data_IF_984479913231
#
_entry.id   IF_984479913231
#
_cell.length_a   1.000
_cell.length_b   1.000
_cell.length_c   1.000
_cell.angle_alpha   90.00
_cell.angle_beta   90.00
_cell.angle_gamma   90.00
#
_symmetry.space_group_name_H-M   'P 1'
#
loop_
_entity.id
_entity.type
_entity.pdbx_description
1 polymer ?
#
# COMPACT_ATOMS: atom_id res chain seq x y z
N UNK A 1 -7.84 3.76 -3.83
CA UNK A 1 -6.88 3.86 -3.55
C UNK A 1 -5.85 3.09 -4.63
N UNK A 2 -4.92 3.94 -4.82
CA UNK A 2 -4.03 2.75 -6.03
C UNK A 2 -2.70 2.71 -5.57
N UNK A 3 -1.90 1.90 -5.47
CA UNK A 3 -0.96 1.43 -5.00
C UNK A 3 0.46 1.41 -6.12
N UNK A 4 1.51 2.11 -6.44
CA UNK A 4 2.12 1.54 -7.35
C UNK A 4 3.27 0.70 -7.13
N UNK A 5 3.99 0.09 -7.47
CA UNK A 5 5.00 -1.16 -6.85
C UNK A 5 6.25 -1.31 -8.15
N UNK A 6 7.32 -1.75 -7.17
CA UNK A 6 8.44 -1.87 -8.55
C UNK A 6 8.13 -3.42 -8.47
N UNK A 7 7.57 -3.71 -10.32
CA UNK A 7 7.61 -4.72 -10.98
C UNK A 7 8.73 -6.04 -10.72
N UNK A 8 7.85 -7.12 -10.47
CA UNK A 8 8.69 -8.39 -10.49
C UNK A 8 8.99 -8.94 -12.00
N UNK A 9 9.44 -10.20 -12.10
CA UNK A 9 9.48 -10.59 -13.28
C UNK A 9 8.96 -12.27 -12.89
N UNK A 10 8.56 -12.70 -13.89
CA UNK A 10 7.69 -13.98 -14.49
C UNK A 10 6.89 -14.61 -13.66
N UNK A 11 5.88 -13.98 -13.41
CA UNK A 11 4.74 -14.19 -12.60
C UNK A 11 4.87 -13.55 -10.56
N UNK A 12 6.33 -13.04 -10.51
CA UNK A 12 6.57 -12.43 -9.23
C UNK A 12 6.31 -11.04 -9.11
N UNK A 13 5.37 -10.52 -7.94
CA UNK A 13 4.63 -9.54 -7.87
C UNK A 13 5.91 -8.16 -8.10
N UNK A 14 7.14 -8.59 -7.28
CA UNK A 14 7.90 -7.32 -7.05
C UNK A 14 9.12 -8.18 -6.43
N UNK A 15 10.30 -7.52 -6.91
CA UNK A 15 12.07 -8.00 -5.84
C UNK A 15 12.06 -6.74 -5.24
N UNK A 16 11.48 -5.80 -4.92
CA UNK A 16 11.49 -4.66 -4.23
C UNK A 16 10.92 -4.44 -2.62
N UNK A 17 12.28 -4.52 -1.69
CA UNK A 17 12.04 -5.49 0.10
C UNK A 17 10.69 -4.55 0.41
N UNK A 18 10.74 -3.02 0.27
CA UNK A 18 9.52 -2.33 0.64
C UNK A 18 8.24 -2.30 -0.23
N UNK A 19 8.44 -2.20 -1.57
CA UNK A 19 7.00 -2.93 -2.10
C UNK A 19 6.23 -4.27 -1.37
N UNK A 20 7.20 -5.42 -1.33
CA UNK A 20 7.07 -6.88 -1.00
C UNK A 20 6.27 -6.65 0.68
N UNK A 21 7.10 -5.75 1.41
CA UNK A 21 6.66 -5.42 2.89
C UNK A 21 4.95 -4.63 2.64
N UNK A 22 5.03 -3.75 2.26
CA UNK A 22 3.96 -2.90 1.79
C UNK A 22 2.52 -4.35 1.00
N UNK A 23 2.53 -4.77 0.46
CA UNK A 23 2.07 -5.77 -0.38
C UNK A 23 1.57 -6.76 0.95
N UNK A 24 2.76 -7.13 1.62
CA UNK A 24 2.26 -8.38 2.61
C UNK A 24 1.50 -7.76 3.88
N UNK A 25 1.60 -6.31 3.88
CA UNK A 25 0.61 -5.86 4.93
C UNK A 25 -0.89 -5.48 4.67
N UNK A 26 -0.77 -5.51 3.46
CA UNK A 26 -2.61 -5.12 2.68
C UNK A 26 -2.81 -6.79 2.53
N UNK A 27 -2.15 -7.70 2.09
CA UNK A 27 -2.59 -8.90 1.91
C UNK A 27 -3.10 -9.68 3.57
N UNK A 28 -1.94 -9.80 4.11
CA UNK A 28 -2.53 -9.50 5.89
C UNK A 28 -3.75 -8.92 6.62
N UNK A 29 -3.90 -7.71 5.80
CA UNK A 29 -4.74 -6.61 6.22
C UNK A 29 -6.24 -7.28 4.99
N UNK A 30 -5.89 -8.15 4.21
CA UNK A 30 -7.37 -7.98 3.60
C UNK A 30 -7.96 -6.75 2.75
N UNK A 31 -7.19 -5.76 2.48
CA UNK A 31 -7.06 -4.79 2.04
C UNK A 31 -7.50 -4.80 0.96
N UNK A 32 -9.16 -4.18 0.18
CA UNK A 32 -9.08 -3.65 -1.17
C UNK A 32 -8.56 -2.72 -1.79
N UNK A 33 -7.17 -2.58 -2.31
CA UNK A 33 -6.57 -1.78 -2.89
C UNK A 33 -6.07 -1.99 -4.77
N UNK A 34 -6.33 -1.26 -5.65
CA UNK A 34 -5.71 -1.58 -6.87
C UNK A 34 -4.18 -1.26 -6.79
N UNK A 35 -3.50 -2.63 -6.70
CA UNK A 35 -2.16 -2.69 -7.10
C UNK A 35 -1.85 -2.44 -8.45
N UNK A 36 -0.70 -1.40 -9.24
CA UNK A 36 -0.35 -1.03 -10.29
C UNK A 36 0.76 -1.28 -10.56
N UNK A 37 1.25 -1.43 -11.61
CA UNK A 37 2.73 -2.25 -11.79
C UNK A 37 3.29 -1.10 -12.58
N UNK A 38 4.63 -0.46 -12.15
CA UNK A 38 4.64 0.57 -12.42
C UNK A 38 5.98 0.50 -14.16
N UNK A 39 5.26 -0.91 -14.99
CA UNK A 39 6.42 -1.37 -16.26
C UNK A 39 6.55 -0.09 -16.99
N UNK A 40 5.88 1.50 -16.72
CA UNK A 40 5.53 1.87 -18.01
C UNK A 40 6.06 3.85 -17.70
N UNK A 41 6.30 4.09 -16.64
CA UNK A 41 6.58 5.37 -16.19
C UNK A 41 8.14 5.29 -15.91
N UNK A 42 8.94 5.41 -16.65
CA UNK A 42 10.46 5.29 -16.68
C UNK A 42 11.49 6.89 -15.70
N UNK A 43 9.96 8.24 -15.34
CA UNK A 43 10.62 9.00 -15.17
C UNK A 43 10.06 9.51 -14.02
N UNK A 44 9.24 9.01 -13.28
CA UNK A 44 8.88 9.89 -11.67
C UNK A 44 8.73 9.10 -10.39
N UNK A 45 8.98 8.00 -10.79
CA UNK A 45 9.47 7.10 -9.92
C UNK A 45 10.53 6.56 -8.85
N UNK A 46 11.35 7.47 -8.61
CA UNK A 46 12.88 7.33 -7.85
C UNK A 46 12.09 6.50 -6.43
N UNK A 47 11.05 6.87 -6.32
CA UNK A 47 10.85 5.69 -4.58
C UNK A 47 9.40 5.17 -4.77
N UNK A 48 9.50 3.90 -5.04
CA UNK A 48 8.59 3.14 -4.94
C UNK A 48 8.99 2.23 -3.62
N UNK A 49 7.58 1.97 -2.54
CA UNK A 49 6.28 1.89 -3.08
C UNK A 49 5.65 3.28 -3.01
N UNK A 50 4.81 3.64 -4.21
CA UNK A 50 4.13 5.12 -4.26
C UNK A 50 2.33 4.74 -3.89
N UNK A 51 1.88 5.19 -2.96
CA UNK A 51 0.72 5.30 -2.57
C UNK A 51 -0.37 6.37 -3.30
N UNK A 52 -1.30 6.23 -3.94
CA UNK A 52 -1.97 7.48 -4.06
C UNK A 52 -3.68 7.38 -3.85
N UNK A 53 -4.29 8.07 -3.35
CA UNK A 53 -5.16 8.68 -2.32
C UNK A 53 -5.99 9.67 -2.64
N UNK A 54 -6.72 10.00 -3.88
CA UNK A 54 -7.24 10.99 -4.16
C UNK A 54 -6.09 12.09 -4.86
N UNK A 55 -5.96 13.08 -3.56
CA UNK A 55 -4.72 14.27 -4.18
C UNK A 55 -3.51 13.98 -3.20
N UNK A 56 -3.66 12.97 -2.59
CA UNK A 56 -2.17 12.54 -1.21
C UNK A 56 -1.47 11.58 -1.84
N UNK A 57 -0.83 11.27 -1.72
CA UNK A 57 0.44 10.70 -2.70
C UNK A 57 1.99 10.67 -1.36
N UNK A 58 2.10 9.37 -1.43
CA UNK A 58 3.30 9.06 -0.42
C UNK A 58 4.10 8.27 -0.42
N UNK A 59 5.61 7.98 -0.55
CA UNK A 59 6.35 6.88 -1.13
C UNK A 59 7.43 6.80 -0.02
N UNK A 60 7.84 5.42 0.12
CA UNK A 60 8.55 4.11 0.86
C UNK A 60 7.29 3.37 1.67
N UNK A 61 7.63 2.14 2.58
CA UNK A 61 7.10 1.74 3.18
C UNK A 61 6.73 2.52 4.61
N UNK A 62 7.73 2.55 5.04
CA UNK A 62 7.14 3.05 5.99
C UNK A 62 6.52 4.15 6.22
N UNK A 63 6.53 5.25 5.13
CA UNK A 63 4.88 6.63 5.37
C UNK A 63 3.95 5.73 4.83
N UNK A 64 3.81 5.45 3.78
CA UNK A 64 2.44 4.15 3.26
C UNK A 64 1.69 3.54 4.38
N UNK A 65 2.48 2.50 5.42
CA UNK A 65 1.79 1.85 6.01
C UNK A 65 1.39 2.55 7.12
N UNK A 66 2.12 4.13 7.67
CA UNK A 66 1.48 4.74 8.40
C UNK A 66 0.43 5.19 8.01
N UNK A 67 0.64 5.49 6.52
CA UNK A 67 -0.64 6.39 5.83
C UNK A 67 -1.66 5.46 5.98
N UNK A 68 -1.70 4.74 5.93
CA UNK A 68 -2.83 3.31 5.58
C UNK A 68 -3.07 3.40 7.10
N UNK A 69 -2.48 3.38 7.98
CA UNK A 69 -2.29 3.25 9.60
C UNK A 69 -3.59 4.58 10.34
N UNK A 70 -3.40 5.44 9.37
CA UNK A 70 -4.26 6.72 9.54
C UNK A 70 -5.85 6.63 8.61
N UNK A 71 -5.76 6.20 8.09
CA UNK A 71 -7.02 6.44 7.18
C UNK A 71 -8.06 5.57 7.86
N UNK A 72 -7.60 4.19 8.74
CA UNK A 72 -8.73 3.80 9.36
C UNK A 72 -9.27 4.07 10.18
N UNK A 73 -8.27 4.94 11.06
CA UNK A 73 -9.04 5.93 12.61
C UNK A 73 -9.94 6.62 11.99
N UNK A 74 -9.93 7.18 10.88
CA UNK A 74 -10.59 8.01 10.65
C UNK A 74 -11.88 7.47 9.83
N UNK A 75 -12.05 6.22 9.13
CA UNK A 75 -12.93 5.75 8.23
C UNK A 75 -14.15 4.72 8.97
N UNK A 76 -13.83 4.89 10.83
CA UNK A 76 -14.62 3.84 11.34
C UNK A 76 -16.14 4.87 11.90
N UNK A 77 -16.16 5.76 11.02
CA UNK A 77 -17.76 6.72 10.75
C UNK A 77 -18.11 5.95 9.88
N UNK A 78 -17.58 5.37 8.32
CA UNK A 78 -18.53 5.11 7.37
C UNK A 78 -18.03 3.60 6.84
N UNK A 79 -18.34 2.59 7.44
CA UNK A 79 -19.21 0.99 7.18
C UNK A 79 -18.17 0.73 6.09
N UNK A 80 -17.07 0.37 5.67
CA UNK A 80 -16.33 -0.62 4.84
C UNK A 80 -14.85 -0.43 5.79
N UNK A 81 -14.34 -1.14 6.05
CA UNK A 81 -13.24 -1.18 7.15
C UNK A 81 -12.39 -2.28 6.77
N UNK A 82 -11.24 -2.63 5.83
CA UNK A 82 -10.08 -3.57 5.85
C UNK A 82 -9.91 -4.45 7.11
N UNK A 83 -10.31 -5.44 7.14
CA UNK A 83 -10.14 -6.35 8.41
C UNK A 83 -8.90 -6.27 8.84
N UNK A 84 -8.16 -5.95 8.32
CA UNK A 84 -6.46 -6.19 9.11
C UNK A 84 -5.42 -5.29 9.48
N UNK A 85 -6.47 -3.97 9.15
CA UNK A 85 -5.83 -2.46 9.64
C UNK A 85 -6.96 -2.78 10.89
N UNK A 86 -7.55 -3.44 11.30
CA UNK A 86 -8.31 -3.98 12.41
C UNK A 86 -7.46 -4.79 13.41
N UNK A 87 -6.94 -5.69 13.14
CA UNK A 87 -6.14 -6.69 13.32
C UNK A 87 -4.82 -6.17 14.31
N UNK A 88 -4.34 -5.17 13.34
CA UNK A 88 -2.35 -4.58 13.83
C UNK A 88 -2.84 -3.59 14.87
N UNK A 89 -4.02 -2.79 14.70
CA UNK A 89 -4.45 -1.54 15.99
C UNK A 89 -4.49 -2.56 17.47
N UNK A 90 -4.77 -3.63 17.28
CA UNK A 90 -4.90 -4.39 18.73
C UNK A 90 -3.96 -5.38 19.13
N UNK A 91 -2.47 -5.03 18.70
CA UNK A 91 -1.28 -6.21 18.46
C UNK A 91 -0.29 -4.99 19.12
N UNK A 92 -0.55 -3.74 19.32
CA UNK A 92 0.71 -3.00 19.61
C UNK A 92 0.60 -2.49 21.30
#
# INVERSE_FOLDING_TARGET
MELFISPGRGGIVSFDPDSVLVLAYLYLGKCPINVNDTMHDDALLSKLPLLRHGTVETSGAVPVINYLRSQVRDSNVHGGVCFACLCFTHLC
#
